data_IF_474134111891
#
_entry.id   IF_474134111891
#
_cell.length_a   1.000
_cell.length_b   1.000
_cell.length_c   1.000
_cell.angle_alpha   90.00
_cell.angle_beta   90.00
_cell.angle_gamma   90.00
#
_symmetry.space_group_name_H-M   'P 1'
#
loop_
_entity.id
_entity.type
_entity.pdbx_description
1 polymer ?
#
# COMPACT_ATOMS: atom_id res chain seq x y z
N UNK A 1 -34.51 -24.76 18.62
CA UNK A 1 -33.83 -24.51 17.39
C UNK A 1 -34.43 -23.32 17.26
N UNK A 2 -33.25 -22.32 17.30
CA UNK A 2 -33.21 -20.60 16.97
C UNK A 2 -32.45 -20.94 15.58
N UNK A 3 -33.34 -20.53 14.33
CA UNK A 3 -32.79 -20.77 12.87
C UNK A 3 -31.62 -19.30 13.38
N UNK A 4 -30.35 -19.54 13.23
CA UNK A 4 -29.81 -18.26 13.21
C UNK A 4 -29.84 -17.74 11.25
N UNK A 5 -30.90 -16.68 11.39
CA UNK A 5 -30.43 -16.27 9.74
C UNK A 5 -29.41 -15.64 9.70
N UNK A 6 -28.09 -16.31 9.08
CA UNK A 6 -26.66 -15.95 8.32
C UNK A 6 -27.79 -15.12 7.30
N UNK A 7 -27.85 -14.02 7.83
CA UNK A 7 -27.93 -12.84 6.89
C UNK A 7 -26.88 -12.52 5.79
N UNK A 8 -26.62 -12.91 4.99
CA UNK A 8 -25.86 -13.03 3.40
C UNK A 8 -25.62 -11.43 3.31
N UNK A 9 -24.49 -10.93 3.88
CA UNK A 9 -24.35 -9.71 3.74
C UNK A 9 -24.15 -8.97 2.39
N UNK A 10 -24.53 -9.41 1.66
CA UNK A 10 -24.94 -9.21 -0.17
C UNK A 10 -23.82 -8.27 -0.31
N UNK A 11 -22.76 -7.68 -0.81
CA UNK A 11 -22.19 -6.95 -1.55
C UNK A 11 -23.35 -5.95 -1.92
N UNK A 12 -23.19 -4.58 -1.37
CA UNK A 12 -24.03 -3.45 -2.15
C UNK A 12 -23.52 -3.25 -3.59
N UNK A 13 -24.25 -3.36 -4.14
CA UNK A 13 -23.86 -2.94 -5.76
C UNK A 13 -22.93 -1.86 -6.19
N UNK A 14 -21.71 -1.18 -6.26
CA UNK A 14 -21.11 -0.28 -6.36
C UNK A 14 -20.13 0.17 -5.50
N UNK A 15 -19.93 -0.39 -3.84
CA UNK A 15 -18.72 0.05 -3.05
C UNK A 15 -17.43 -0.91 -3.10
N UNK A 16 -16.89 -1.01 -2.56
CA UNK A 16 -15.75 -2.13 -2.71
C UNK A 16 -14.76 -2.07 -1.08
N UNK A 17 -15.07 -3.06 -0.46
CA UNK A 17 -14.51 -2.23 0.75
C UNK A 17 -12.97 -3.17 0.65
N UNK A 18 -12.08 -1.81 1.37
CA UNK A 18 -10.71 -1.77 1.46
C UNK A 18 -10.17 -2.33 2.82
N UNK A 19 -8.95 -2.74 3.58
CA UNK A 19 -8.35 -3.10 4.50
C UNK A 19 -6.79 -3.06 4.36
N UNK A 20 -6.45 -2.06 4.99
CA UNK A 20 -5.09 -2.33 5.33
C UNK A 20 -4.85 -3.31 6.64
N UNK A 21 -4.04 -4.17 6.57
CA UNK A 21 -3.16 -5.27 7.31
C UNK A 21 -1.81 -5.16 7.10
N UNK A 22 -1.18 -5.54 8.52
CA UNK A 22 0.32 -5.28 8.26
C UNK A 22 0.82 -6.57 7.64
N UNK A 23 0.45 -7.86 7.91
CA UNK A 23 0.36 -9.01 7.35
C UNK A 23 -0.64 -9.73 6.43
N UNK A 24 -0.78 -10.17 4.88
CA UNK A 24 -1.07 -10.69 4.20
C UNK A 24 -2.27 -11.82 4.71
N UNK A 25 -1.22 -12.48 5.75
CA UNK A 25 -1.88 -13.80 6.06
C UNK A 25 -2.99 -13.60 6.85
N UNK A 26 -3.03 -12.08 7.39
CA UNK A 26 -4.29 -12.04 8.39
C UNK A 26 -5.85 -11.83 8.10
N UNK A 27 -5.78 -11.72 7.19
CA UNK A 27 -6.72 -11.48 5.83
C UNK A 27 -8.07 -12.30 5.86
N UNK A 28 -7.92 -13.79 6.06
CA UNK A 28 -9.30 -14.42 6.44
C UNK A 28 -9.66 -14.49 8.07
N UNK A 29 -8.35 -14.01 8.91
CA UNK A 29 -9.29 -13.70 10.54
C UNK A 29 -10.17 -12.63 10.19
N UNK A 30 -9.48 -11.61 9.80
CA UNK A 30 -10.21 -10.25 9.44
C UNK A 30 -11.26 -10.55 9.02
N UNK A 31 -11.51 -11.50 7.77
CA UNK A 31 -12.87 -11.64 7.11
C UNK A 31 -13.99 -12.05 8.08
N UNK A 32 -13.41 -13.43 8.87
CA UNK A 32 -14.48 -14.03 9.65
C UNK A 32 -14.71 -13.36 11.04
N UNK A 33 -13.68 -12.85 11.36
CA UNK A 33 -14.12 -11.77 12.58
C UNK A 33 -15.12 -10.80 12.15
N UNK A 34 -15.44 -10.02 10.88
CA UNK A 34 -15.78 -8.81 10.76
C UNK A 34 -17.86 -9.49 9.80
N UNK A 35 -17.32 -10.77 9.63
CA UNK A 35 -18.71 -11.67 8.60
C UNK A 35 -18.35 -11.12 7.46
N UNK A 36 -16.91 -10.24 6.86
CA UNK A 36 -17.52 -9.41 5.29
C UNK A 36 -15.69 -9.63 4.80
N UNK A 37 -16.86 -10.25 3.33
CA UNK A 37 -15.29 -9.98 2.28
C UNK A 37 -15.10 -8.65 2.21
N UNK A 38 -13.48 -8.80 1.91
CA UNK A 38 -12.81 -7.49 1.72
C UNK A 38 -12.82 -7.41 -0.51
N UNK A 39 -12.71 -6.57 -0.46
CA UNK A 39 -12.38 -6.59 -1.92
C UNK A 39 -10.72 -6.19 -2.36
N UNK A 40 -10.45 -4.94 -1.74
CA UNK A 40 -9.12 -4.05 -2.19
C UNK A 40 -7.93 -4.63 -0.54
N UNK A 41 -6.82 -5.53 -0.81
CA UNK A 41 -5.72 -5.49 0.01
C UNK A 41 -4.83 -4.30 0.19
N UNK A 42 -4.81 -3.45 1.18
CA UNK A 42 -3.54 -2.42 1.01
C UNK A 42 -2.71 -2.42 1.70
N UNK A 43 -1.26 -2.10 1.52
CA UNK A 43 0.14 -2.20 2.06
C UNK A 43 0.87 -1.09 1.48
N UNK A 44 1.90 -1.08 2.66
CA UNK A 44 2.86 0.37 2.53
C UNK A 44 3.98 -0.29 2.17
N UNK A 45 4.66 0.40 1.53
CA UNK A 45 6.02 0.27 1.39
C UNK A 45 6.96 1.36 1.44
N UNK A 46 7.95 1.78 2.05
CA UNK A 46 9.07 2.35 1.97
C UNK A 46 9.99 2.43 0.93
N UNK A 47 10.61 2.94 -0.26
CA UNK A 47 11.01 2.99 -1.29
C UNK A 47 11.93 1.55 -1.00
N UNK A 48 12.78 1.78 0.03
CA UNK A 48 14.00 0.53 0.30
C UNK A 48 13.43 -1.09 0.70
N UNK A 49 11.84 -0.67 0.68
CA UNK A 49 11.49 -2.28 0.81
C UNK A 49 11.70 -3.00 -0.38
N UNK A 50 11.20 -4.41 -0.50
CA UNK A 50 11.47 -4.87 -1.49
C UNK A 50 9.30 -5.44 -1.62
N UNK A 51 8.92 -5.65 -2.66
CA UNK A 51 7.34 -5.85 -3.16
C UNK A 51 7.21 -7.19 -2.45
N UNK A 52 6.45 -7.39 -1.68
CA UNK A 52 6.25 -8.77 -0.88
C UNK A 52 5.06 -9.62 -1.98
N UNK A 53 5.77 -9.47 -3.41
CA UNK A 53 5.07 -10.51 -4.60
C UNK A 53 4.24 -12.35 -4.25
N UNK A 54 5.40 -12.67 -3.58
CA UNK A 54 4.82 -13.74 -3.10
C UNK A 54 3.43 -14.02 -2.23
N UNK A 55 3.16 -13.28 -1.09
CA UNK A 55 1.91 -13.26 -0.43
C UNK A 55 1.02 -12.46 -0.41
N UNK A 56 1.15 -11.01 -2.02
CA UNK A 56 0.31 -11.03 -2.59
C UNK A 56 -0.45 -11.23 -3.55
N UNK A 57 0.68 -12.21 -4.52
CA UNK A 57 -0.21 -12.94 -5.16
C UNK A 57 -1.00 -14.63 -4.97
N UNK A 58 -0.81 -14.78 -4.04
CA UNK A 58 -1.86 -15.47 -3.21
C UNK A 58 -3.30 -14.84 -3.35
N UNK A 59 -3.20 -13.74 -2.39
CA UNK A 59 -4.46 -12.48 -2.66
C UNK A 59 -5.04 -12.21 -3.85
N UNK A 60 -4.10 -12.06 -4.93
CA UNK A 60 -4.48 -11.92 -6.18
C UNK A 60 -5.35 -12.43 -6.95
N UNK A 61 -5.06 -14.55 -6.77
CA UNK A 61 -5.48 -15.27 -7.39
C UNK A 61 -6.91 -15.68 -6.52
N UNK A 62 -6.70 -15.18 -5.33
CA UNK A 62 -8.46 -15.20 -4.76
C UNK A 62 -9.36 -13.87 -5.02
N UNK A 63 -8.95 -13.22 -6.43
CA UNK A 63 -9.69 -12.05 -6.86
C UNK A 63 -9.23 -10.87 -6.23
N UNK A 64 -8.24 -10.81 -4.75
CA UNK A 64 -7.92 -8.95 -4.43
C UNK A 64 -7.75 -8.30 -5.16
N UNK A 65 -8.32 -7.06 -4.79
CA UNK A 65 -7.58 -5.88 -5.44
C UNK A 65 -6.01 -5.80 -4.85
N UNK A 66 -4.90 -5.66 -5.22
CA UNK A 66 -3.78 -4.91 -4.37
C UNK A 66 -4.07 -3.41 -4.76
N UNK A 67 -4.10 -2.88 -3.87
CA UNK A 67 -3.32 -1.34 -3.17
C UNK A 67 -1.93 -1.23 -2.94
N UNK A 68 -0.72 -0.25 -3.28
CA UNK A 68 0.11 -0.17 -2.56
C UNK A 68 0.22 1.37 -2.80
N UNK A 69 0.45 1.47 -1.35
CA UNK A 69 1.23 2.77 -1.24
C UNK A 69 3.01 2.39 -0.85
N UNK A 70 3.22 3.64 -1.69
CA UNK A 70 4.96 3.70 -2.33
C UNK A 70 5.20 4.95 -1.55
N UNK A 71 6.45 4.99 -0.51
CA UNK A 71 6.81 5.98 -0.23
C UNK A 71 8.32 6.48 0.32
N UNK A 72 8.69 7.25 -0.62
CA UNK A 72 10.21 7.11 -0.54
C UNK A 72 10.40 7.98 0.70
N UNK A 73 11.00 7.39 1.59
CA UNK A 73 11.34 7.54 3.14
C UNK A 73 12.27 6.87 3.54
N UNK A 74 12.91 7.00 4.71
CA UNK A 74 13.79 5.63 5.72
C UNK A 74 12.90 5.80 7.08
N UNK A 75 12.00 4.30 7.02
CA UNK A 75 11.78 4.21 8.15
C UNK A 75 12.40 4.07 9.50
N UNK A 76 13.37 3.81 9.48
CA UNK A 76 14.26 3.65 10.54
C UNK A 76 15.34 5.21 10.94
N UNK A 77 14.99 6.34 10.24
CA UNK A 77 15.40 7.18 10.46
C UNK A 77 15.46 8.09 11.50
N UNK A 78 16.54 8.64 12.66
CA UNK A 78 16.05 9.62 13.73
C UNK A 78 15.47 10.74 13.50
N UNK A 79 15.16 11.17 12.20
CA UNK A 79 13.82 12.36 11.92
C UNK A 79 13.19 11.44 11.17
N UNK A 80 12.01 11.30 10.79
CA UNK A 80 10.60 10.98 10.70
C UNK A 80 10.30 11.61 9.45
N UNK A 81 10.71 12.73 9.42
CA UNK A 81 10.18 14.02 8.52
C UNK A 81 11.66 14.55 7.38
N UNK A 82 12.27 15.64 7.93
CA UNK A 82 13.73 16.11 7.99
C UNK A 82 14.55 14.95 7.66
N UNK A 83 14.32 14.19 6.38
CA UNK A 83 15.21 12.92 5.30
C UNK A 83 15.70 13.83 4.54
N UNK A 84 16.45 14.78 4.27
CA UNK A 84 17.31 15.80 2.94
C UNK A 84 17.55 14.53 1.93
N UNK A 85 18.16 13.58 1.98
CA UNK A 85 18.00 13.03 1.04
C UNK A 85 17.38 12.02 0.31
N UNK A 86 15.61 12.28 0.96
CA UNK A 86 14.28 12.11 -0.01
C UNK A 86 13.72 13.18 -0.30
N UNK A 87 14.38 14.39 -0.15
CA UNK A 87 14.14 15.34 -0.95
C UNK A 87 13.16 15.41 -2.36
N UNK A 88 12.09 16.35 -2.55
CA UNK A 88 11.88 16.03 -4.24
C UNK A 88 12.30 16.08 -5.13
N UNK A 89 13.39 17.07 -5.03
CA UNK A 89 14.33 17.39 -6.05
C UNK A 89 15.62 16.68 -6.08
N UNK A 90 15.70 15.43 -5.32
CA UNK A 90 16.87 14.58 -5.51
C UNK A 90 16.28 13.09 -6.17
N UNK A 91 14.47 13.42 -6.53
CA UNK A 91 14.35 12.31 -6.69
C UNK A 91 13.62 12.85 -8.40
N UNK A 92 13.44 14.27 -8.77
CA UNK A 92 13.16 14.70 -9.41
C UNK A 92 14.61 14.63 -10.63
N UNK A 93 15.90 14.78 -10.27
CA UNK A 93 17.20 14.31 -10.63
C UNK A 93 17.77 13.41 -10.79
N UNK A 94 16.84 12.53 -10.56
CA UNK A 94 17.06 11.09 -10.74
C UNK A 94 17.59 9.92 -10.19
N UNK A 95 18.17 10.78 -8.77
CA UNK A 95 18.70 9.63 -7.94
C UNK A 95 18.31 8.42 -7.50
N UNK A 96 16.84 8.46 -7.61
CA UNK A 96 16.10 6.91 -6.96
C UNK A 96 15.78 6.13 -8.31
N UNK A 97 16.41 7.05 -9.44
CA UNK A 97 15.90 6.15 -10.69
C UNK A 97 16.40 4.38 -10.58
N UNK A 98 17.23 3.92 -9.89
CA UNK A 98 18.14 2.69 -9.66
C UNK A 98 16.61 2.01 -8.94
N UNK A 99 16.21 2.80 -7.60
CA UNK A 99 15.20 2.11 -7.07
C UNK A 99 13.72 2.23 -7.75
N UNK A 100 13.12 3.31 -8.06
CA UNK A 100 12.03 3.23 -9.26
C UNK A 100 11.90 2.43 -10.19
N UNK A 101 12.69 1.69 -11.01
CA UNK A 101 13.12 0.75 -11.46
C UNK A 101 12.90 -0.50 -11.24
N UNK A 102 13.55 -0.89 -10.03
CA UNK A 102 13.56 -2.05 -9.38
C UNK A 102 11.97 -2.20 -8.90
N UNK A 103 11.57 -1.23 -8.10
CA UNK A 103 10.01 -1.64 -8.10
C UNK A 103 9.17 -1.66 -9.29
N UNK A 104 9.24 -0.72 -10.78
CA UNK A 104 8.59 -0.90 -12.08
C UNK A 104 9.02 -2.33 -12.06
N UNK A 105 10.42 -3.14 -12.20
CA UNK A 105 10.83 -4.56 -12.39
C UNK A 105 9.44 -5.33 -11.65
N UNK A 106 9.83 -5.54 -9.90
CA UNK A 106 9.07 -6.42 -9.46
C UNK A 106 7.40 -6.23 -9.52
N UNK A 107 6.62 -4.96 -9.95
CA UNK A 107 4.94 -4.73 -9.80
C UNK A 107 4.98 -5.49 -11.56
N UNK A 108 5.70 -5.59 -12.44
CA UNK A 108 5.38 -5.94 -13.74
C UNK A 108 5.59 -7.58 -13.63
N UNK A 109 6.69 -7.73 -13.03
CA UNK A 109 6.78 -9.54 -12.38
C UNK A 109 5.81 -10.51 -11.55
N UNK A 110 5.30 -9.23 -10.93
CA UNK A 110 3.65 -9.69 -9.68
C UNK A 110 3.07 -10.40 -10.86
N UNK A 111 2.65 -9.90 -12.20
CA UNK A 111 1.60 -10.47 -13.08
C UNK A 111 0.42 -10.32 -12.53
N UNK A 112 -0.24 -9.39 -11.58
CA UNK A 112 -1.34 -8.68 -11.65
C UNK A 112 -1.66 -7.37 -11.56
N UNK A 113 -2.65 -6.72 -11.69
CA UNK A 113 -3.30 -5.08 -11.71
C UNK A 113 -3.01 -4.96 -10.14
N UNK A 114 -2.10 -3.48 -10.14
CA UNK A 114 -2.27 -3.45 -8.61
C UNK A 114 -2.55 -1.18 -8.79
N UNK A 115 -3.10 -1.10 -7.58
CA UNK A 115 -3.76 0.21 -7.85
C UNK A 115 -2.27 0.42 -7.00
N UNK A 116 -2.04 1.65 -7.83
CA UNK A 116 -0.37 2.25 -7.16
C UNK A 116 -1.03 4.21 -6.31
N UNK A 117 -0.31 3.98 -5.47
CA UNK A 117 -1.05 5.11 -4.55
C UNK A 117 0.75 5.61 -4.18
N UNK A 118 1.85 6.51 -4.68
CA UNK A 118 3.24 7.01 -4.63
C UNK A 118 2.47 8.36 -3.89
N UNK A 119 3.27 8.41 -2.67
CA UNK A 119 3.57 9.68 -2.16
C UNK A 119 2.30 10.53 -1.56
N UNK A 120 1.54 9.60 -0.48
CA UNK A 120 0.53 10.36 -0.59
C UNK A 120 0.09 11.72 0.03
N UNK A 121 -0.69 12.18 0.39
CA UNK A 121 -0.64 13.30 1.71
C UNK A 121 -0.01 14.29 1.65
N UNK A 122 0.36 14.48 0.35
CA UNK A 122 1.60 15.28 -0.17
C UNK A 122 1.11 17.10 0.20
N UNK A 123 -0.20 17.33 0.73
CA UNK A 123 -0.61 18.45 0.86
C UNK A 123 -0.54 19.12 2.52
N UNK A 124 0.03 18.10 3.25
CA UNK A 124 0.22 18.13 4.27
C UNK A 124 1.88 18.29 4.82
N UNK A 125 2.11 18.71 6.55
CA UNK A 125 3.89 18.71 6.55
C UNK A 125 4.12 17.76 7.45
N UNK A 126 3.31 16.84 7.68
CA UNK A 126 3.79 15.61 7.94
C UNK A 126 4.35 14.07 7.17
N UNK A 127 4.93 14.34 6.22
CA UNK A 127 5.29 13.29 5.60
C UNK A 127 7.00 13.81 4.60
N UNK A 128 8.19 12.85 4.51
CA UNK A 128 9.16 13.23 3.66
C UNK A 128 8.87 13.79 2.35
N UNK A 129 7.75 13.97 1.50
CA UNK A 129 7.36 14.12 0.58
C UNK A 129 6.70 15.43 0.34
N UNK A 130 6.07 16.06 1.45
CA UNK A 130 5.05 16.95 1.36
C UNK A 130 5.99 17.90 1.25
N UNK A 131 5.30 19.02 0.26
CA UNK A 131 5.67 20.29 -0.50
C UNK A 131 6.06 21.53 0.73
N UNK A 132 5.41 21.16 2.06
CA UNK A 132 5.67 22.36 2.94
C UNK A 132 6.66 21.44 4.34
N UNK A 133 7.30 20.39 3.92
CA UNK A 133 8.25 19.58 4.96
C UNK A 133 9.79 19.41 4.16
N UNK A 134 10.67 18.86 5.17
CA UNK A 134 11.79 18.12 4.51
C UNK A 134 12.90 18.97 3.94
N UNK A 135 12.41 20.58 3.59
CA UNK A 135 12.87 21.51 2.73
C UNK A 135 12.66 21.54 1.11
N UNK A 136 11.40 20.12 0.87
CA UNK A 136 11.06 20.43 -0.57
C UNK A 136 10.40 22.41 -0.96
N UNK A 137 10.79 22.65 -1.85
CA UNK A 137 10.12 23.55 -2.87
C UNK A 137 9.73 23.72 -3.95
#
# INVERSE_FOLDING_TARGET
>A
MVSNDSADAATAPGFKLGVFLENPGDLGSFENDTGRAVDIFHSFYAIGDDFNAGALRSLSQQGKIIMVTWEPWDPGAADLINQPDYQLRNITSGNFDGDIHRWARQLRDFGYPVRFRPMPEMNGDWTVWSGTANGNQ
#
